data_IF_625561050808
#
_entry.id   IF_625561050808
#
_cell.length_a   1.000
_cell.length_b   1.000
_cell.length_c   1.000
_cell.angle_alpha   90.00
_cell.angle_beta   90.00
_cell.angle_gamma   90.00
#
_symmetry.space_group_name_H-M   'P 1'
#
loop_
_entity.id
_entity.type
_entity.pdbx_description
1 polymer ?
#
# COMPACT_ATOMS: atom_id res chain seq x y z
N UNK A 1 -17.69 -9.04 34.91
CA UNK A 1 -17.82 -7.22 34.36
C UNK A 1 -16.46 -6.83 34.12
N UNK A 2 -15.55 -6.51 33.09
CA UNK A 2 -14.40 -6.18 33.16
C UNK A 2 -14.40 -4.47 33.57
N UNK A 3 -13.38 -4.55 34.70
CA UNK A 3 -13.56 -3.05 35.22
C UNK A 3 -12.65 -1.99 34.38
N UNK A 4 -13.12 -1.22 33.14
CA UNK A 4 -12.13 -0.63 32.61
C UNK A 4 -11.39 0.86 33.37
N UNK A 5 -10.26 1.32 33.44
CA UNK A 5 -9.80 1.90 34.42
C UNK A 5 -10.28 3.43 33.87
N UNK A 6 -10.48 3.74 32.43
CA UNK A 6 -11.30 4.25 31.63
C UNK A 6 -13.20 4.57 31.64
N UNK A 7 -13.96 4.97 32.33
CA UNK A 7 -15.14 4.44 32.06
C UNK A 7 -15.61 5.09 30.64
N UNK A 8 -16.71 4.38 29.86
CA UNK A 8 -17.13 4.26 29.28
C UNK A 8 -16.09 3.64 27.75
N UNK A 9 -15.29 2.57 28.17
CA UNK A 9 -14.54 1.88 26.98
C UNK A 9 -15.50 0.79 27.31
N UNK A 10 -15.25 -0.11 26.45
CA UNK A 10 -16.56 -1.11 26.18
C UNK A 10 -15.48 -2.45 25.69
N UNK A 11 -14.36 -2.04 25.03
CA UNK A 11 -13.53 -3.70 24.95
C UNK A 11 -11.91 -2.75 24.71
N UNK A 12 -11.40 -3.81 24.52
CA UNK A 12 -10.05 -3.86 24.11
C UNK A 12 -9.64 -4.52 23.39
N UNK A 13 -9.32 -4.92 22.24
CA UNK A 13 -8.84 -5.84 21.32
C UNK A 13 -6.90 -6.07 21.18
N UNK A 14 -6.62 -7.07 20.94
CA UNK A 14 -4.58 -7.05 20.55
C UNK A 14 -5.34 -8.08 19.35
N UNK A 15 -3.74 -8.32 18.84
CA UNK A 15 -3.29 -9.33 17.91
C UNK A 15 -3.73 -10.57 18.36
N UNK A 16 -4.34 -10.97 19.64
CA UNK A 16 -4.58 -12.73 19.96
C UNK A 16 -6.11 -12.49 19.85
N UNK A 17 -7.12 -11.47 19.64
CA UNK A 17 -8.60 -11.48 19.82
C UNK A 17 -8.86 -11.57 17.86
N UNK A 18 -7.95 -10.96 17.04
CA UNK A 18 -8.14 -11.24 15.80
C UNK A 18 -8.10 -12.43 15.17
N UNK A 19 -9.12 -12.76 14.10
CA UNK A 19 -8.27 -13.81 13.14
C UNK A 19 -6.81 -14.16 12.87
N UNK A 20 -6.18 -14.77 12.75
CA UNK A 20 -5.24 -15.24 12.28
C UNK A 20 -4.89 -15.15 10.70
N UNK A 21 -5.47 -14.86 10.05
CA UNK A 21 -5.69 -14.46 8.51
C UNK A 21 -5.29 -13.91 7.68
N UNK A 22 -4.18 -13.72 7.14
CA UNK A 22 -3.70 -12.46 6.16
C UNK A 22 -4.20 -12.91 5.28
N UNK A 23 -4.78 -11.13 4.53
CA UNK A 23 -5.40 -10.44 3.38
C UNK A 23 -4.24 -9.66 2.57
N UNK A 24 -4.74 -9.52 1.47
CA UNK A 24 -4.53 -7.96 0.99
C UNK A 24 -4.92 -7.15 0.68
N UNK A 25 -4.22 -6.30 0.51
CA UNK A 25 -5.51 -4.77 0.84
C UNK A 25 -5.23 -4.01 -0.85
N UNK A 26 -4.74 -4.48 -1.57
CA UNK A 26 -4.62 -4.17 -3.42
C UNK A 26 -5.57 -4.69 -4.01
N UNK A 27 -6.01 -3.53 -4.69
CA UNK A 27 -7.20 -3.45 -5.72
C UNK A 27 -6.88 -4.22 -7.03
N UNK A 28 -6.39 -5.21 -7.44
CA UNK A 28 -6.21 -5.80 -8.84
C UNK A 28 -6.91 -6.86 -8.92
N UNK A 29 -7.57 -7.40 -10.05
CA UNK A 29 -8.52 -7.81 -10.86
C UNK A 29 -8.61 -9.70 -9.90
N UNK A 30 -9.34 -10.30 -9.41
CA UNK A 30 -9.52 -11.57 -8.92
C UNK A 30 -9.14 -12.38 -9.83
N UNK A 31 -7.57 -13.45 -9.71
CA UNK A 31 -7.12 -14.43 -10.34
C UNK A 31 -7.66 -15.68 -9.99
N UNK A 32 -8.13 -16.80 -10.63
CA UNK A 32 -8.20 -17.90 -10.38
C UNK A 32 -7.00 -18.59 -9.69
N UNK A 33 -5.66 -17.96 -10.67
CA UNK A 33 -4.43 -18.66 -10.32
C UNK A 33 -3.70 -18.09 -9.02
N UNK A 34 -3.26 -18.60 -8.17
CA UNK A 34 -3.22 -18.49 -6.72
C UNK A 34 -1.83 -17.47 -6.79
N UNK A 35 -1.04 -18.06 -7.68
CA UNK A 35 0.73 -16.76 -7.64
C UNK A 35 0.01 -15.89 -8.54
N UNK A 36 -1.06 -15.57 -9.39
CA UNK A 36 -1.38 -14.06 -9.99
C UNK A 36 -2.10 -13.31 -8.95
N UNK A 37 -2.55 -13.37 -7.59
CA UNK A 37 -3.04 -13.20 -6.64
C UNK A 37 -2.44 -11.96 -5.63
N UNK A 38 -3.38 -10.75 -5.44
CA UNK A 38 -2.00 -10.04 -4.59
C UNK A 38 -1.89 -10.71 -3.37
N UNK A 39 -0.63 -10.36 -2.85
CA UNK A 39 0.09 -11.04 -1.99
C UNK A 39 -0.46 -10.60 -0.19
N UNK A 40 -1.05 -11.59 0.41
CA UNK A 40 -1.75 -11.48 1.55
C UNK A 40 -0.52 -11.02 2.83
N UNK A 41 -0.63 -9.93 3.41
CA UNK A 41 0.71 -10.01 3.52
C UNK A 41 0.34 -8.83 5.33
N UNK A 42 -0.67 -8.16 5.28
CA UNK A 42 -1.68 -7.62 6.31
C UNK A 42 -2.57 -8.50 7.06
N UNK A 43 -2.57 -8.15 8.79
CA UNK A 43 -3.69 -8.60 9.65
C UNK A 43 -3.64 -7.30 9.97
N UNK A 44 -5.52 -7.69 10.83
CA UNK A 44 -6.11 -6.70 11.35
C UNK A 44 -5.02 -6.12 12.33
N UNK A 45 -4.85 -6.37 13.42
CA UNK A 45 -3.54 -5.95 14.44
C UNK A 45 -2.74 -6.98 14.16
N UNK A 46 -1.32 -6.41 14.22
CA UNK A 46 0.29 -7.45 14.54
C UNK A 46 1.14 -7.59 16.07
N UNK A 47 1.61 -8.51 15.58
CA UNK A 47 2.27 -8.66 17.31
C UNK A 47 3.66 -8.28 16.45
N UNK A 48 3.84 -8.55 15.47
CA UNK A 48 5.49 -7.74 14.58
C UNK A 48 4.97 -6.84 13.88
N UNK A 49 5.47 -5.70 14.67
CA UNK A 49 5.59 -3.78 14.12
C UNK A 49 6.40 -3.93 12.94
N UNK A 50 6.09 -3.71 11.88
CA UNK A 50 7.02 -3.75 10.69
C UNK A 50 7.12 -2.42 10.31
N UNK A 51 6.45 -1.26 10.26
CA UNK A 51 6.73 0.50 10.74
C UNK A 51 6.37 1.16 12.00
N UNK A 52 6.18 1.86 11.88
CA UNK A 52 5.58 3.40 12.97
C UNK A 52 4.18 3.55 12.38
N UNK A 53 3.12 3.31 13.04
CA UNK A 53 1.75 3.21 12.56
C UNK A 53 1.23 2.30 12.14
N UNK A 54 2.04 0.99 12.56
CA UNK A 54 0.93 -0.40 12.48
C UNK A 54 0.30 -0.81 13.89
N UNK A 55 -0.81 -1.36 13.20
CA UNK A 55 -1.86 -1.36 14.80
C UNK A 55 -1.59 -2.61 15.41
N UNK A 56 -1.40 -2.17 17.00
CA UNK A 56 -1.13 -3.46 17.62
C UNK A 56 -1.88 -3.54 18.53
N UNK A 57 -3.28 -3.09 19.00
CA UNK A 57 -3.92 -3.22 19.78
C UNK A 57 -5.20 -1.95 19.44
N UNK A 58 -6.31 -2.21 19.45
CA UNK A 58 -7.70 -1.46 19.20
C UNK A 58 -8.39 -0.91 20.37
N UNK A 59 -9.05 0.35 20.45
CA UNK A 59 -9.73 0.22 22.02
C UNK A 59 -11.09 0.63 21.07
N UNK A 60 -12.19 0.39 22.21
CA UNK A 60 -13.67 0.61 21.70
C UNK A 60 -14.19 1.00 22.76
N UNK A 61 -15.00 2.38 22.53
CA UNK A 61 -15.27 3.42 23.72
C UNK A 61 -17.06 3.70 22.82
N UNK A 62 -17.36 4.76 23.86
CA UNK A 62 -19.20 4.37 23.42
C UNK A 62 -18.78 6.42 22.87
N UNK A 63 -17.44 7.35 22.54
CA UNK A 63 -17.22 8.37 21.79
C UNK A 63 -15.47 8.22 21.69
N UNK A 64 -15.46 9.06 20.76
CA UNK A 64 -14.32 9.01 20.06
C UNK A 64 -13.27 9.49 20.95
N UNK A 65 -13.84 10.98 22.31
CA UNK A 65 -12.59 11.15 23.19
C UNK A 65 -12.11 10.36 24.27
N UNK A 66 -13.59 9.70 24.73
CA UNK A 66 -12.86 8.09 25.62
C UNK A 66 -12.28 6.99 25.11
N UNK A 67 -12.37 7.00 23.48
CA UNK A 67 -11.57 5.74 22.68
C UNK A 67 -9.81 6.53 23.12
N UNK A 68 -9.65 7.61 22.65
CA UNK A 68 -8.59 8.37 22.34
C UNK A 68 -7.74 8.36 24.26
N UNK A 69 -8.35 9.00 24.80
CA UNK A 69 -7.67 8.73 26.16
C UNK A 69 -7.75 7.23 26.84
N UNK A 70 -8.47 6.21 26.15
CA UNK A 70 -7.85 4.84 26.70
C UNK A 70 -6.75 4.64 25.99
N UNK A 71 -7.06 4.91 24.50
CA UNK A 71 -5.82 3.96 24.03
C UNK A 71 -4.55 5.20 24.48
N UNK A 72 -4.82 5.59 24.77
CA UNK A 72 -2.99 6.61 25.58
C UNK A 72 -2.59 6.08 27.01
N UNK A 73 -3.47 4.70 27.61
CA UNK A 73 -3.16 4.17 28.82
C UNK A 73 -3.15 2.67 28.61
N UNK A 74 -2.89 2.51 27.09
CA UNK A 74 -2.33 0.69 26.70
C UNK A 74 -0.77 1.20 26.68
N UNK A 75 -0.02 0.59 27.47
CA UNK A 75 1.32 0.23 27.42
C UNK A 75 1.36 -1.04 26.69
N UNK A 76 2.78 -0.84 25.46
CA UNK A 76 3.06 -2.13 25.24
C UNK A 76 4.76 -2.35 25.36
N UNK A 77 4.97 -3.19 25.61
CA UNK A 77 6.51 -4.11 25.33
C UNK A 77 6.70 -4.21 24.03
N UNK A 78 7.88 -3.23 23.57
CA UNK A 78 8.60 -4.15 22.09
C UNK A 78 9.92 -4.62 22.49
N UNK A 79 10.63 -5.80 21.59
CA UNK A 79 11.78 -5.90 21.63
C UNK A 79 12.00 -5.21 20.66
N UNK A 80 12.86 -4.13 20.46
CA UNK A 80 13.52 -3.29 19.49
C UNK A 80 14.09 -4.16 18.46
N UNK A 81 14.02 -4.22 17.28
CA UNK A 81 14.86 -4.54 16.17
C UNK A 81 15.33 -3.60 14.83
N UNK A 82 16.30 -3.75 14.29
CA UNK A 82 17.18 -3.28 13.03
C UNK A 82 15.82 -2.38 12.53
N UNK A 83 16.00 -1.03 12.18
CA UNK A 83 15.49 -0.30 11.32
C UNK A 83 16.22 -0.06 10.02
N UNK A 84 15.42 -0.82 8.56
CA UNK A 84 15.76 -0.58 6.99
C UNK A 84 14.86 0.79 6.93
N UNK A 85 15.54 1.11 6.01
CA UNK A 85 14.72 2.51 5.71
C UNK A 85 16.05 2.25 3.90
N UNK A 86 16.57 2.16 3.84
CA UNK A 86 17.39 2.04 2.37
C UNK A 86 17.32 0.97 1.61
N UNK A 87 17.45 0.75 0.51
CA UNK A 87 17.29 -0.33 -0.58
C UNK A 87 18.41 -1.07 -0.15
N UNK A 88 19.75 -0.90 -0.13
CA UNK A 88 21.32 -1.42 0.00
C UNK A 88 21.15 -2.37 1.43
N UNK A 89 20.41 -1.67 2.61
CA UNK A 89 19.98 -2.06 3.65
C UNK A 89 18.26 -3.27 3.97
N UNK A 90 17.89 -3.40 2.76
CA UNK A 90 16.85 -4.53 2.57
C UNK A 90 17.02 -5.50 1.83
N UNK A 91 18.54 -5.40 1.15
CA UNK A 91 18.58 -6.18 -0.20
C UNK A 91 20.27 -6.56 0.11
N UNK A 92 21.17 -6.97 0.97
CA UNK A 92 21.79 -6.93 1.79
C UNK A 92 22.11 -8.69 2.26
N UNK A 93 23.01 -9.36 1.25
CA UNK A 93 22.80 -10.78 1.53
C UNK A 93 22.17 -11.06 3.41
N UNK A 94 22.05 -10.64 4.70
CA UNK A 94 22.06 -10.56 6.04
C UNK A 94 21.38 -9.75 6.30
N UNK A 95 20.54 -8.82 5.63
CA UNK A 95 19.75 -8.04 5.59
C UNK A 95 18.77 -8.64 6.84
N UNK A 96 18.17 -8.48 7.74
CA UNK A 96 16.40 -8.03 8.63
C UNK A 96 15.82 -8.89 7.86
N UNK A 97 14.87 -9.56 8.04
CA UNK A 97 14.04 -9.92 7.60
C UNK A 97 12.49 -8.96 7.54
N UNK A 98 11.65 -8.41 7.39
CA UNK A 98 10.55 -7.88 7.54
C UNK A 98 9.63 -8.38 7.52
N UNK A 99 9.70 -9.39 6.27
CA UNK A 99 8.71 -10.44 5.65
C UNK A 99 8.98 -12.26 5.93
N UNK A 100 9.18 -13.09 6.45
CA UNK A 100 9.46 -14.14 6.34
C UNK A 100 10.01 -14.81 5.15
N UNK A 101 9.24 -14.32 4.10
CA UNK A 101 9.28 -14.87 2.68
C UNK A 101 10.22 -14.15 1.98
N UNK A 102 11.03 -12.81 2.63
CA UNK A 102 12.34 -12.18 2.21
C UNK A 102 11.65 -10.63 1.89
N UNK A 103 12.55 -9.98 1.84
CA UNK A 103 12.34 -8.46 1.63
C UNK A 103 12.63 -7.79 -0.17
N UNK A 104 12.37 -9.18 -0.91
CA UNK A 104 12.47 -8.24 -2.31
C UNK A 104 10.79 -8.98 -2.59
N UNK A 105 9.93 -7.86 -3.10
CA UNK A 105 8.36 -8.30 -3.51
C UNK A 105 8.42 -8.53 -4.72
N UNK A 106 8.29 -8.37 -5.42
CA UNK A 106 8.79 -8.47 -6.86
C UNK A 106 10.20 -8.45 -7.44
N UNK A 107 10.17 -9.31 -9.02
CA UNK A 107 10.99 -8.61 -9.96
C UNK A 107 10.20 -8.86 -11.24
N UNK A 108 10.80 -7.29 -12.11
CA UNK A 108 9.65 -7.63 -13.21
C UNK A 108 11.22 -6.99 -14.33
N UNK A 109 11.06 -7.81 -15.65
CA UNK A 109 12.09 -7.52 -16.98
C UNK A 109 11.28 -7.21 -18.20
N UNK A 110 11.01 -6.38 -18.94
CA UNK A 110 10.54 -6.61 -20.63
C UNK A 110 11.61 -5.48 -21.19
N UNK A 111 11.80 -6.20 -22.76
CA UNK A 111 12.58 -5.56 -23.55
C UNK A 111 11.67 -5.82 -24.87
N UNK A 112 11.92 -4.90 -25.95
CA UNK A 112 11.54 -5.21 -27.08
C UNK A 112 12.96 -4.44 -28.21
N UNK A 113 12.95 -4.71 -28.98
CA UNK A 113 13.48 -4.00 -30.21
C UNK A 113 15.16 -3.91 -29.70
N UNK A 114 15.64 -4.93 -29.00
CA UNK A 114 16.92 -4.88 -28.63
C UNK A 114 17.65 -3.58 -28.20
N UNK A 115 17.24 -3.02 -26.48
CA UNK A 115 17.67 -1.40 -26.44
C UNK A 115 18.92 -1.19 -26.01
N UNK A 116 19.75 -2.53 -25.86
CA UNK A 116 21.05 -2.29 -25.78
C UNK A 116 21.93 -2.28 -26.88
N UNK A 117 21.61 -2.81 -28.00
CA UNK A 117 22.45 -2.63 -29.58
C UNK A 117 21.89 -1.37 -30.06
N UNK A 118 20.83 -1.19 -29.79
CA UNK A 118 20.06 0.28 -30.47
C UNK A 118 20.40 1.41 -29.29
N UNK A 119 21.30 1.51 -28.40
CA UNK A 119 22.20 1.96 -27.19
C UNK A 119 23.37 2.32 -28.00
N UNK A 120 23.78 1.45 -28.44
CA UNK A 120 25.85 1.12 -28.17
C UNK A 120 25.75 1.79 -29.86
N UNK A 121 24.68 1.63 -30.69
CA UNK A 121 24.74 2.27 -32.16
C UNK A 121 24.11 3.40 -32.25
N UNK A 122 23.89 3.98 -31.39
CA UNK A 122 23.03 5.52 -31.35
C UNK A 122 24.33 6.57 -31.30
N UNK A 123 24.16 7.31 -32.26
CA UNK A 123 24.88 9.08 -32.36
C UNK A 123 25.69 9.63 -31.06
N UNK A 124 24.46 9.75 -30.10
CA UNK A 124 24.54 9.88 -28.98
C UNK A 124 24.19 9.37 -27.95
N UNK A 125 24.79 8.86 -26.51
CA UNK A 125 24.57 8.29 -25.47
C UNK A 125 24.65 8.86 -24.49
N UNK A 126 23.59 8.59 -23.89
CA UNK A 126 23.39 9.72 -22.40
C UNK A 126 23.18 8.92 -21.35
N UNK A 127 23.50 9.04 -19.80
CA UNK A 127 23.34 8.05 -18.67
C UNK A 127 22.53 8.80 -17.72
N UNK A 128 21.83 8.60 -16.94
CA UNK A 128 20.77 9.63 -16.07
C UNK A 128 20.71 8.96 -14.46
N UNK A 129 20.75 9.66 -13.62
CA UNK A 129 20.28 9.19 -12.00
C UNK A 129 18.85 10.11 -12.02
N UNK A 130 17.59 9.42 -11.81
CA UNK A 130 16.40 9.78 -11.45
C UNK A 130 15.81 9.52 -9.63
N UNK A 131 15.38 10.25 -9.22
CA UNK A 131 14.56 9.91 -7.96
C UNK A 131 13.32 10.39 -7.51
N UNK A 132 12.15 9.71 -7.68
CA UNK A 132 11.28 10.19 -6.77
C UNK A 132 11.42 10.09 -5.37
N UNK A 133 10.25 10.93 -4.42
CA UNK A 133 10.30 10.84 -3.18
C UNK A 133 8.93 10.71 -2.89
N UNK A 134 9.37 9.99 -1.43
CA UNK A 134 7.56 9.44 -1.25
C UNK A 134 6.74 10.67 -0.67
N UNK A 135 5.69 11.17 -1.17
CA UNK A 135 4.33 11.73 -1.56
C UNK A 135 3.34 11.26 -0.48
N UNK A 136 2.56 11.92 0.25
CA UNK A 136 1.19 11.75 1.04
C UNK A 136 0.24 12.34 0.06
N UNK A 137 -1.28 11.72 0.00
CA UNK A 137 -1.87 12.18 -0.88
C UNK A 137 -2.87 13.54 0.04
N UNK A 138 -3.09 13.56 0.65
CA UNK A 138 -3.41 14.86 1.54
C UNK A 138 -4.64 15.09 0.83
N UNK A 139 -5.70 13.59 0.90
CA UNK A 139 -7.29 14.50 0.89
C UNK A 139 -7.67 14.97 1.76
N UNK A 140 -8.69 15.81 1.39
CA UNK A 140 -9.04 16.56 2.86
C UNK A 140 -10.07 15.87 3.77
N UNK A 141 -11.07 14.80 3.17
CA UNK A 141 -11.18 13.76 4.41
C UNK A 141 -10.14 12.89 4.91
N UNK A 142 -10.44 12.39 5.98
CA UNK A 142 -9.59 11.29 6.81
C UNK A 142 -10.09 10.19 5.62
N UNK A 143 -9.30 9.29 6.30
CA UNK A 143 -9.79 7.50 6.09
C UNK A 143 -10.47 7.27 7.27
N UNK A 144 -12.28 7.02 7.29
CA UNK A 144 -13.33 7.03 7.65
C UNK A 144 -13.55 5.77 7.48
N UNK A 145 -14.33 4.89 7.99
CA UNK A 145 -15.57 3.93 7.56
C UNK A 145 -16.48 3.77 9.07
N UNK A 146 -17.82 3.27 8.66
CA UNK A 146 -18.06 2.27 9.95
C UNK A 146 -18.82 1.06 9.44
N UNK A 147 -19.12 0.17 10.52
CA UNK A 147 -19.74 -1.16 10.03
C UNK A 147 -20.30 -1.42 10.83
N UNK A 148 -21.91 -2.02 10.52
CA UNK A 148 -22.88 -2.45 11.39
C UNK A 148 -23.41 -3.78 11.04
N UNK A 149 -24.50 -4.65 11.37
CA UNK A 149 -25.17 -6.06 11.39
C UNK A 149 -26.35 -5.62 11.02
N UNK A 150 -26.90 -5.71 9.54
CA UNK A 150 -28.47 -5.72 9.51
C UNK A 150 -29.17 -7.00 10.38
N UNK A 151 -28.44 -8.18 9.88
CA UNK A 151 -28.69 -10.02 10.67
C UNK A 151 -27.25 -9.96 10.95
N UNK A 152 -27.84 -11.46 11.87
CA UNK A 152 -26.48 -12.13 12.28
C UNK A 152 -25.80 -12.40 10.87
N UNK A 153 -24.44 -12.97 10.66
CA UNK A 153 -23.73 -12.99 9.88
C UNK A 153 -23.64 -12.17 8.49
N UNK A 154 -24.42 -10.84 8.80
CA UNK A 154 -24.56 -9.85 7.20
C UNK A 154 -23.75 -8.31 8.01
N UNK A 155 -22.60 -8.25 7.29
CA UNK A 155 -22.30 -6.76 7.71
C UNK A 155 -22.36 -5.94 6.32
N UNK A 156 -22.46 -5.18 6.55
CA UNK A 156 -23.06 -3.71 6.56
C UNK A 156 -21.68 -2.76 6.32
N UNK A 157 -20.63 -2.02 5.32
CA UNK A 157 -20.11 -1.46 5.92
C UNK A 157 -20.41 0.08 5.12
N UNK A 158 -20.05 1.05 5.77
CA UNK A 158 -20.06 2.74 4.45
C UNK A 158 -18.97 3.01 5.01
N UNK A 159 -18.12 3.25 3.72
CA UNK A 159 -16.75 3.33 3.54
C UNK A 159 -16.41 4.62 2.72
N UNK A 160 -15.61 5.62 3.27
CA UNK A 160 -14.81 6.46 2.17
C UNK A 160 -13.81 5.66 1.33
N UNK A 161 -13.95 5.35 0.26
CA UNK A 161 -13.61 4.39 -0.39
C UNK A 161 -13.64 4.27 -1.99
N UNK A 162 -12.48 4.04 -2.76
CA UNK A 162 -12.42 4.17 -4.30
C UNK A 162 -12.56 3.05 -5.17
N UNK A 163 -13.29 1.55 -4.19
CA UNK A 163 -13.02 0.11 -4.55
C UNK A 163 -13.96 -0.75 -3.89
N UNK A 164 -15.64 -0.59 -3.84
CA UNK A 164 -16.09 -1.04 -2.77
C UNK A 164 -16.48 -2.13 -3.19
N UNK A 165 -16.22 -2.87 -4.17
CA UNK A 165 -16.07 -4.24 -4.51
C UNK A 165 -14.61 -5.13 -4.10
N UNK A 166 -13.40 -4.58 -4.05
CA UNK A 166 -12.50 -5.04 -3.41
C UNK A 166 -13.05 -5.10 -1.87
N UNK A 167 -13.10 -4.00 -1.48
CA UNK A 167 -13.38 -4.20 0.08
C UNK A 167 -14.08 -5.04 0.53
N UNK A 168 -15.19 -5.41 -0.56
CA UNK A 168 -16.29 -6.64 0.07
C UNK A 168 -15.08 -7.98 -0.23
N UNK A 169 -14.55 -8.23 -0.63
CA UNK A 169 -13.80 -8.90 -0.67
C UNK A 169 -12.35 -9.29 0.18
N UNK A 170 -11.96 -8.67 0.20
CA UNK A 170 -10.95 -8.09 1.07
C UNK A 170 -11.29 -8.70 2.70
N UNK A 171 -11.96 -7.51 3.26
CA UNK A 171 -13.01 -7.65 4.30
C UNK A 171 -13.40 -9.23 4.69
N UNK A 172 -13.60 -9.65 3.35
CA UNK A 172 -14.16 -11.39 3.54
C UNK A 172 -13.24 -12.28 3.92
N UNK A 173 -11.94 -12.08 2.87
CA UNK A 173 -10.65 -12.80 3.25
C UNK A 173 -10.14 -12.45 4.60
N UNK A 174 -10.47 -10.97 5.27
CA UNK A 174 -9.77 -11.23 6.29
C UNK A 174 -10.50 -11.55 7.68
N UNK A 175 -11.85 -11.54 7.90
CA UNK A 175 -12.81 -12.36 8.50
C UNK A 175 -13.04 -13.61 8.16
N UNK A 176 -12.29 -14.15 6.93
CA UNK A 176 -12.52 -16.07 6.77
C UNK A 176 -14.31 -15.99 6.68
N UNK A 177 -14.81 -15.15 5.98
CA UNK A 177 -16.76 -14.87 5.44
C UNK A 177 -16.69 -15.14 4.12
N UNK A 178 -17.68 -15.41 3.64
CA UNK A 178 -18.32 -15.58 2.61
C UNK A 178 -18.13 -14.28 2.04
N UNK A 179 -18.25 -13.87 0.63
CA UNK A 179 -18.02 -12.43 0.01
C UNK A 179 -20.02 -12.24 0.36
N UNK A 180 -20.47 -13.05 0.10
CA UNK A 180 -22.42 -12.72 -0.17
C UNK A 180 -22.50 -11.91 1.24
N UNK A 181 -21.73 -11.94 2.01
CA UNK A 181 -21.85 -11.68 3.78
C UNK A 181 -21.46 -10.29 4.20
N UNK A 182 -20.95 -9.75 2.97
CA UNK A 182 -20.29 -8.30 3.06
C UNK A 182 -20.98 -7.44 2.27
N UNK A 183 -21.63 -6.41 2.76
CA UNK A 183 -22.26 -5.19 1.58
C UNK A 183 -21.16 -4.03 2.12
N UNK A 184 -20.56 -3.56 0.97
CA UNK A 184 -20.09 -2.12 1.14
C UNK A 184 -20.66 -0.76 0.37
N UNK A 185 -21.21 0.37 0.91
CA UNK A 185 -21.86 1.17 0.45
C UNK A 185 -20.79 2.52 0.76
N UNK A 186 -20.72 2.79 -0.54
CA UNK A 186 -19.52 4.33 -0.61
C UNK A 186 -20.72 5.38 -0.91
N UNK A 187 -20.41 6.17 0.04
CA UNK A 187 -20.93 7.50 -0.38
C UNK A 187 -20.28 8.53 -1.43
N UNK A 188 -20.94 9.61 -0.86
CA UNK A 188 -19.89 10.58 -1.64
C UNK A 188 -19.16 11.07 -0.51
N UNK A 189 -17.38 10.89 -1.37
CA UNK A 189 -16.23 10.94 -0.84
C UNK A 189 -15.20 12.31 -0.74
N UNK A 190 -14.53 13.00 0.19
CA UNK A 190 -13.83 13.66 0.31
C UNK A 190 -12.34 13.51 -0.11
N UNK A 191 -12.63 12.97 -1.77
CA UNK A 191 -11.22 12.57 -2.30
C UNK A 191 -10.09 11.51 -2.16
N UNK A 192 -9.25 10.57 -3.01
CA UNK A 192 -8.81 9.58 -2.16
C UNK A 192 -7.29 9.37 -2.94
N UNK A 193 -7.40 10.16 -4.16
CA UNK A 193 -6.36 10.44 -5.24
C UNK A 193 -5.16 8.70 -5.28
N UNK A 194 -5.35 7.81 -4.97
CA UNK A 194 -5.02 6.47 -5.11
C UNK A 194 -4.80 5.94 -3.99
N UNK A 195 -4.93 6.99 -2.72
CA UNK A 195 -5.29 5.72 -1.32
C UNK A 195 -5.86 5.18 -1.20
N UNK A 196 -7.60 5.60 -1.36
CA UNK A 196 -8.28 5.05 -1.17
C UNK A 196 -8.80 3.84 -2.07
N UNK A 197 -7.75 3.76 -2.99
CA UNK A 197 -7.85 2.74 -3.95
C UNK A 197 -7.05 1.36 -3.29
N UNK A 198 -6.78 1.26 -2.02
CA UNK A 198 -6.44 0.24 -1.27
C UNK A 198 -7.66 0.03 0.17
N UNK A 199 -7.95 -1.10 0.48
CA UNK A 199 -8.76 -1.30 1.64
C UNK A 199 -7.61 -0.81 2.70
N UNK A 200 -8.32 -0.47 3.45
CA UNK A 200 -7.69 0.51 4.77
C UNK A 200 -8.46 -0.08 6.28
N UNK A 201 -8.96 0.71 6.72
CA UNK A 201 -9.92 0.49 8.22
C UNK A 201 -11.09 -0.68 7.72
N UNK A 202 -11.72 -0.44 7.11
CA UNK A 202 -12.64 -1.46 6.08
C UNK A 202 -13.05 -3.02 7.40
N UNK A 203 -12.01 -3.58 7.18
CA UNK A 203 -11.93 -5.17 8.07
C UNK A 203 -11.60 -4.71 9.33
N UNK A 204 -11.32 -3.69 10.00
CA UNK A 204 -11.22 -3.13 11.61
C UNK A 204 -12.70 -3.13 11.80
N UNK A 205 -13.39 -2.21 11.23
CA UNK A 205 -14.71 -1.93 11.36
C UNK A 205 -15.79 -3.18 11.33
N UNK A 206 -15.38 -4.08 10.51
CA UNK A 206 -16.17 -5.20 9.99
C UNK A 206 -15.49 -5.81 11.50
N UNK A 207 -15.07 -6.27 11.42
CA UNK A 207 -14.62 -6.95 13.06
C UNK A 207 -15.03 -6.68 14.01
N UNK A 208 -15.10 -4.90 14.39
CA UNK A 208 -15.03 -4.88 15.82
C UNK A 208 -16.93 -4.82 15.59
N UNK A 209 -17.68 -4.31 14.74
CA UNK A 209 -19.11 -4.69 14.74
C UNK A 209 -19.61 -6.02 15.02
N UNK A 210 -18.90 -6.82 14.65
CA UNK A 210 -18.80 -8.55 14.63
C UNK A 210 -19.03 -8.41 16.05
N UNK A 211 -17.69 -8.69 16.89
CA UNK A 211 -17.36 -8.18 18.06
C UNK A 211 -18.52 -8.11 19.16
N UNK A 212 -18.68 -6.37 18.97
CA UNK A 212 -19.33 -5.68 19.55
C UNK A 212 -20.97 -6.17 19.22
N UNK A 213 -21.51 -7.67 18.42
CA UNK A 213 -23.08 -7.86 19.00
C UNK A 213 -23.69 -7.41 17.67
N UNK A 214 -23.10 -6.92 16.21
CA UNK A 214 -23.57 -5.87 15.44
C UNK A 214 -23.96 -4.58 15.32
N UNK A 215 -23.80 -4.04 16.33
CA UNK A 215 -23.43 -2.66 16.71
C UNK A 215 -23.19 -1.90 15.81
N UNK A 216 -23.80 -0.22 15.56
CA UNK A 216 -22.55 0.42 14.40
C UNK A 216 -21.39 0.66 15.31
N UNK A 217 -20.58 0.44 14.97
CA UNK A 217 -18.74 0.48 14.82
C UNK A 217 -18.34 1.60 14.23
N UNK A 218 -17.74 3.30 14.30
CA UNK A 218 -16.82 3.92 13.40
C UNK A 218 -15.52 3.51 13.46
N UNK A 219 -14.57 3.62 12.82
CA UNK A 219 -12.66 3.45 12.75
C UNK A 219 -12.81 4.88 11.59
N UNK A 220 -11.95 5.37 12.67
CA UNK A 220 -11.85 7.24 11.41
C UNK A 220 -9.88 7.02 12.05
N UNK A 221 -9.21 7.64 11.05
CA UNK A 221 -8.05 8.05 11.20
C UNK A 221 -7.93 9.69 11.48
N UNK A 222 -7.52 10.34 12.84
CA UNK A 222 -7.04 11.53 12.54
C UNK A 222 -6.18 12.04 11.28
N UNK A 223 -6.04 13.39 11.40
CA UNK A 223 -4.91 13.67 9.87
C UNK A 223 -3.70 13.18 10.13
N UNK A 224 -2.95 13.31 11.77
CA UNK A 224 -1.98 13.12 11.55
C UNK A 224 -1.39 11.50 11.54
N UNK A 225 -2.22 10.64 11.96
CA UNK A 225 -2.86 9.31 11.64
C UNK A 225 -2.48 8.99 10.41
N UNK A 226 -3.10 9.71 9.77
CA UNK A 226 -2.99 9.70 7.64
C UNK A 226 -2.15 9.75 7.45
N UNK A 227 -0.75 10.21 8.29
CA UNK A 227 0.61 10.68 7.41
C UNK A 227 1.14 9.14 7.61
N UNK A 228 1.15 8.60 8.57
CA UNK A 228 2.23 7.44 8.94
C UNK A 228 1.29 5.97 8.66
N UNK A 229 -0.20 5.90 9.15
CA UNK A 229 -0.60 4.64 9.50
C UNK A 229 -1.80 4.59 7.93
N UNK A 230 -1.69 5.35 7.12
CA UNK A 230 -2.23 5.25 6.03
C UNK A 230 -1.41 4.67 4.88
N UNK A 231 -1.05 5.34 3.21
CA UNK A 231 -1.08 4.85 2.42
C UNK A 231 0.02 6.30 1.77
N UNK A 232 1.18 5.94 1.09
CA UNK A 232 1.86 7.30 0.83
C UNK A 232 2.25 6.78 -0.79
N UNK A 233 3.43 7.35 -1.69
CA UNK A 233 3.47 7.30 -3.10
C UNK A 233 4.63 6.56 -3.40
N UNK A 234 4.57 5.49 -3.78
CA UNK A 234 6.23 4.98 -3.94
C UNK A 234 7.10 5.63 -4.40
N UNK A 235 8.55 5.62 -3.63
CA UNK A 235 9.66 5.93 -3.67
C UNK A 235 10.58 5.22 -5.44
N UNK A 236 10.64 5.70 -5.91
CA UNK A 236 11.74 5.57 -6.88
C UNK A 236 12.92 5.77 -7.23
N UNK A 237 14.16 5.06 -7.50
CA UNK A 237 15.81 5.19 -7.80
C UNK A 237 15.60 4.63 -8.89
N UNK A 238 16.02 5.44 -10.24
CA UNK A 238 16.26 5.27 -11.26
C UNK A 238 17.26 5.22 -12.67
N UNK A 239 18.18 4.15 -12.73
CA UNK A 239 19.25 4.47 -13.62
C UNK A 239 18.54 4.23 -15.19
N UNK A 240 18.75 5.31 -15.71
CA UNK A 240 18.66 5.27 -17.12
C UNK A 240 19.98 5.22 -18.24
N UNK A 241 19.75 4.66 -19.33
CA UNK A 241 20.68 4.66 -20.19
C UNK A 241 19.84 4.73 -21.47
N UNK A 242 20.54 5.97 -22.26
CA UNK A 242 19.60 6.21 -23.37
C UNK A 242 20.74 6.91 -24.82
N UNK A 243 19.85 6.37 -25.64
CA UNK A 243 20.64 6.27 -27.30
C UNK A 243 19.60 7.40 -28.08
N UNK A 244 20.38 8.59 -28.80
CA UNK A 244 19.77 9.21 -29.53
C UNK A 244 20.57 9.49 -31.42
N UNK A 245 20.04 10.11 -31.53
CA UNK A 245 20.39 10.18 -33.07
C UNK A 245 20.82 11.62 -33.28
N UNK A 246 21.69 12.05 -34.41
CA UNK A 246 21.70 13.21 -34.54
C UNK A 246 20.97 14.39 -34.73
N UNK A 247 19.38 14.27 -34.91
CA UNK A 247 18.37 14.68 -35.09
C UNK A 247 17.38 15.24 -33.55
N UNK A 248 18.05 14.31 -32.21
CA UNK A 248 17.77 14.24 -31.11
C UNK A 248 16.49 13.29 -30.81
N UNK A 249 16.25 12.71 -31.85
CA UNK A 249 15.81 11.30 -32.16
C UNK A 249 15.89 10.52 -31.16
N UNK A 250 15.30 9.54 -29.92
CA UNK A 250 15.21 8.64 -29.33
C UNK A 250 14.98 7.43 -30.00
N UNK A 251 15.91 6.39 -30.12
CA UNK A 251 16.54 5.61 -30.56
C UNK A 251 16.25 4.21 -29.69
N UNK A 252 16.72 4.46 -28.62
CA UNK A 252 17.11 3.20 -27.43
C UNK A 252 16.79 3.80 -25.98
N UNK A 253 16.10 2.97 -25.23
CA UNK A 253 16.69 3.12 -23.72
C UNK A 253 16.40 1.65 -22.91
N UNK A 254 17.42 1.78 -21.82
CA UNK A 254 17.27 1.14 -20.86
C UNK A 254 17.24 1.51 -19.60
N UNK A 255 16.06 1.13 -18.55
CA UNK A 255 15.86 1.63 -17.13
C UNK A 255 15.99 0.34 -16.18
N UNK A 256 17.02 1.08 -14.91
CA UNK A 256 17.07 -0.31 -14.09
C UNK A 256 16.52 0.54 -12.89
N UNK A 257 14.91 0.63 -12.48
CA UNK A 257 14.17 1.01 -11.27
C UNK A 257 14.44 0.00 -10.06
N UNK A 258 14.52 0.56 -9.13
CA UNK A 258 14.38 0.56 -7.80
C UNK A 258 13.08 1.07 -6.85
N UNK A 259 12.28 0.24 -6.34
CA UNK A 259 11.01 0.64 -5.92
C UNK A 259 10.96 0.40 -4.50
N UNK A 260 10.53 1.45 -3.45
CA UNK A 260 10.02 0.41 -2.50
C UNK A 260 9.04 0.71 -2.12
N UNK A 261 8.34 -0.45 -1.35
CA UNK A 261 7.14 -0.42 -1.22
C UNK A 261 6.61 -0.07 0.28
N UNK A 262 7.65 0.02 0.98
CA UNK A 262 7.33 0.42 2.65
C UNK A 262 6.93 -0.86 3.39
N UNK A 263 6.78 -1.28 4.31
CA UNK A 263 6.48 -2.75 5.28
C UNK A 263 4.99 -3.29 4.22
N UNK A 264 4.62 -3.40 3.78
CA UNK A 264 3.28 -4.13 3.23
C UNK A 264 3.44 -3.93 1.70
N UNK A 265 2.76 -4.96 0.89
CA UNK A 265 3.09 -5.37 -0.40
C UNK A 265 2.03 -4.45 -1.27
N UNK A 266 0.94 -3.69 -0.74
CA UNK A 266 -0.18 -3.71 -1.51
C UNK A 266 -0.27 -3.50 -2.95
N UNK A 267 -0.06 -2.35 -3.81
CA UNK A 267 0.19 -2.43 -5.18
C UNK A 267 1.77 -2.27 -5.67
N UNK A 268 2.56 -2.51 -4.77
CA UNK A 268 4.06 -2.31 -5.17
C UNK A 268 4.64 -3.05 -6.30
N UNK A 269 4.06 -4.48 -7.01
CA UNK A 269 4.36 -4.80 -7.62
C UNK A 269 3.97 -4.59 -9.06
N UNK A 270 2.78 -3.85 -8.89
CA UNK A 270 2.02 -3.06 -10.64
C UNK A 270 2.30 -1.65 -10.57
N UNK A 271 2.82 -0.88 -9.37
CA UNK A 271 2.89 0.34 -9.91
C UNK A 271 5.00 0.50 -10.29
N UNK A 272 5.48 -0.51 -9.86
CA UNK A 272 6.81 -0.17 -10.78
C UNK A 272 7.22 -0.60 -11.62
N UNK A 273 6.02 -1.85 -12.35
CA UNK A 273 5.50 -2.48 -13.78
C UNK A 273 5.05 -1.27 -14.33
N UNK A 274 3.93 -0.38 -14.21
CA UNK A 274 3.52 0.85 -14.58
C UNK A 274 4.36 1.91 -14.68
N UNK A 275 5.14 2.05 -13.83
CA UNK A 275 6.25 3.42 -13.94
C UNK A 275 7.11 3.30 -15.34
N UNK A 276 7.63 2.11 -15.40
CA UNK A 276 8.84 1.47 -16.31
C UNK A 276 7.97 1.53 -17.95
N UNK A 277 6.99 0.78 -17.80
CA UNK A 277 6.26 0.28 -19.02
C UNK A 277 5.63 1.14 -19.67
N UNK A 278 4.90 2.40 -18.80
CA UNK A 278 4.04 3.74 -19.59
C UNK A 278 4.42 4.66 -20.74
N UNK A 279 6.98 4.66 -21.26
CA UNK A 279 7.49 5.24 -21.27
C UNK A 279 7.48 5.10 -22.68
N UNK A 280 7.28 3.41 -23.17
CA UNK A 280 7.07 2.83 -24.54
C UNK A 280 6.29 3.34 -25.37
N UNK A 281 4.58 3.65 -24.74
CA UNK A 281 3.97 4.34 -25.40
C UNK A 281 3.90 5.89 -25.77
N UNK A 282 4.85 7.02 -25.04
CA UNK A 282 5.47 7.97 -25.70
C UNK A 282 6.66 8.34 -26.68
N UNK A 283 7.34 7.08 -26.32
CA UNK A 283 8.16 6.49 -27.71
C UNK A 283 8.17 5.43 -28.40
N UNK A 284 6.88 5.41 -29.48
CA UNK A 284 6.60 4.26 -29.84
C UNK A 284 7.78 3.59 -30.83
N UNK A 285 8.23 4.86 -31.20
CA UNK A 285 9.74 4.14 -32.61
C UNK A 285 11.10 3.79 -31.62
N UNK A 286 11.22 3.77 -30.54
CA UNK A 286 11.83 3.43 -29.80
C UNK A 286 12.61 1.95 -29.44
N UNK A 287 13.60 1.58 -29.22
CA UNK A 287 13.95 0.70 -28.60
C UNK A 287 13.93 0.50 -27.18
N UNK A 288 13.29 -0.36 -26.21
CA UNK A 288 13.12 -0.54 -25.06
C UNK A 288 13.61 -1.43 -24.12
N UNK A 289 13.97 -1.23 -22.98
CA UNK A 289 13.73 -2.25 -21.67
C UNK A 289 14.14 -1.46 -20.55
N UNK A 290 13.09 -2.03 -19.62
CA UNK A 290 13.57 -2.29 -18.50
C UNK A 290 13.87 -3.49 -17.56
N UNK A 291 14.31 -3.05 -16.26
CA UNK A 291 14.48 -4.05 -15.07
C UNK A 291 14.12 -3.20 -14.03
N UNK A 292 12.96 -3.74 -13.04
CA UNK A 292 12.25 -3.04 -12.20
C UNK A 292 12.32 -4.18 -10.92
N UNK A 293 12.63 -3.67 -9.48
CA UNK A 293 12.83 -4.57 -8.35
C UNK A 293 12.11 -3.74 -7.03
N UNK A 294 11.13 -4.34 -7.09
CA UNK A 294 10.13 -3.85 -5.61
C UNK A 294 10.87 -4.76 -4.27
N UNK A 295 11.00 -3.61 -3.01
CA UNK A 295 11.85 -4.29 -2.05
C UNK A 295 10.90 -3.67 -0.89
N UNK A 296 10.55 -4.19 0.46
CA UNK A 296 10.26 -4.13 1.59
C UNK A 296 11.13 -3.17 2.37
N UNK A 297 10.56 -2.43 3.40
CA UNK A 297 11.45 -1.09 4.15
C UNK A 297 10.37 -0.53 5.30
N UNK A 298 11.30 -0.28 6.28
CA UNK A 298 10.51 0.31 7.85
C UNK A 298 9.49 1.16 7.58
N UNK A 299 9.66 1.58 6.31
CA UNK A 299 8.81 2.81 5.79
C UNK A 299 6.73 2.41 5.81
N UNK A 300 5.87 3.62 5.95
CA UNK A 300 4.80 3.01 6.03
C UNK A 300 4.36 2.61 4.41
N UNK A 301 3.27 1.43 4.39
CA UNK A 301 2.75 0.92 3.18
C UNK A 301 2.40 1.84 2.28
N UNK A 302 2.90 1.45 1.02
CA UNK A 302 2.79 2.04 -0.21
C UNK A 302 1.73 1.97 -1.71
N UNK A 303 0.95 2.89 -1.91
CA UNK A 303 -0.23 2.65 -2.49
C UNK A 303 -0.01 3.70 -4.06
N UNK A 304 -1.02 3.74 -5.25
CA UNK A 304 -0.76 4.57 -6.15
C UNK A 304 -1.75 5.67 -5.27
N UNK A 305 -0.68 6.71 -5.92
CA UNK A 305 -1.17 7.91 -6.31
C UNK A 305 -1.21 8.55 -7.43
N UNK A 306 -2.54 9.58 -7.19
CA UNK A 306 -2.55 9.72 -8.80
C UNK A 306 -1.74 10.94 -8.80
N UNK A 307 -0.99 12.32 -8.04
CA UNK A 307 0.12 12.69 -7.71
C UNK A 307 1.25 11.93 -8.62
N UNK A 308 1.83 12.40 -9.44
CA UNK A 308 3.00 12.34 -10.09
C UNK A 308 3.41 11.19 -10.62
N UNK A 309 2.54 9.71 -10.63
CA UNK A 309 3.15 8.61 -11.46
C UNK A 309 3.92 9.00 -13.38
N UNK A 310 2.99 9.96 -13.24
CA UNK A 310 3.34 10.38 -14.75
C UNK A 310 4.17 12.11 -15.14
N UNK A 311 3.12 12.79 -14.26
CA UNK A 311 3.94 14.30 -14.60
C UNK A 311 5.17 14.55 -14.37
N UNK A 312 5.88 14.25 -13.15
CA UNK A 312 7.38 14.40 -12.63
C UNK A 312 8.07 13.85 -13.75
N UNK A 313 8.06 12.74 -14.35
CA UNK A 313 8.66 11.94 -14.93
C UNK A 313 9.05 12.62 -16.53
N UNK A 314 7.70 12.68 -17.23
CA UNK A 314 7.42 13.81 -18.43
C UNK A 314 7.86 15.43 -18.26
N UNK A 315 8.39 16.32 -17.08
CA UNK A 315 8.99 17.19 -16.95
C UNK A 315 10.47 16.71 -17.09
N UNK A 316 10.87 15.97 -16.99
CA UNK A 316 12.54 15.43 -16.66
C UNK A 316 12.93 15.42 -18.29
N UNK A 317 12.19 14.40 -18.81
CA UNK A 317 12.77 14.08 -20.31
C UNK A 317 12.30 14.97 -21.02
N UNK A 318 11.36 15.78 -20.93
CA UNK A 318 11.09 16.94 -22.02
C UNK A 318 12.90 18.16 -21.46
N UNK A 319 13.91 17.89 -21.93
CA UNK A 319 14.74 17.97 -22.28
C UNK A 319 14.04 19.52 -23.51
N UNK A 320 14.71 20.94 -23.36
CA UNK A 320 14.19 22.16 -24.58
C UNK A 320 15.20 22.28 -25.43
#
# INVERSE_FOLDING_TARGET
MRHWLCPGVEAVFTYQDVPELRFPTAGHAWSLEPAKRDVADRQLLTQHVRHYGDGVAIVVARDALTAERAAALVEVAYQELPVITTAQGALAPDAPLIHPEGNTLKKSNISANQPKEAISSADFQLSAHFQTPVIQHCHMEGVTCFAYMEQPDHIVIVSSTQIPQIVRRTVAQALGMPWSNIRVIKPYIGGGFGNKQDVLEEPMAAFLTQKMGGIPVKVELSREECFFASRTRHAFSIDAELGLNHDGILTGYQLDVLSNTGAYASHGHSIASAGANKISYLYPRSAFGYSALTHYSNYPAQAPCAAMAHRRWLLHLNVY
#
